data_IF_433166849996
#
_entry.id   IF_433166849996
#
_cell.length_a   1.000
_cell.length_b   1.000
_cell.length_c   1.000
_cell.angle_alpha   90.00
_cell.angle_beta   90.00
_cell.angle_gamma   90.00
#
_symmetry.space_group_name_H-M   'P 1'
#
loop_
_entity.id
_entity.type
_entity.pdbx_description
1 polymer ?
#
# COMPACT_ATOMS: atom_id res chain seq x y z
N UNK A 1 25.05 5.41 -3.04
CA UNK A 1 23.97 4.54 -2.78
C UNK A 1 22.91 5.28 -4.39
N UNK A 2 23.13 4.47 -5.30
CA UNK A 2 22.28 4.84 -6.23
C UNK A 2 20.39 5.16 -6.14
N UNK A 3 20.01 6.57 -6.32
CA UNK A 3 18.76 6.87 -5.73
C UNK A 3 17.68 5.97 -6.22
N UNK A 4 17.78 4.86 -7.11
CA UNK A 4 16.74 4.20 -6.85
C UNK A 4 16.76 2.65 -5.74
N UNK A 5 18.15 2.36 -5.83
CA UNK A 5 17.91 1.42 -4.37
C UNK A 5 17.75 1.88 -3.48
N UNK A 6 17.76 2.86 -3.44
CA UNK A 6 17.43 3.88 -1.90
C UNK A 6 16.08 3.88 -2.05
N UNK A 7 15.30 4.26 -2.99
CA UNK A 7 13.62 4.17 -2.95
C UNK A 7 12.90 2.60 -3.13
N UNK A 8 14.07 1.22 -3.60
CA UNK A 8 13.16 0.05 -3.53
C UNK A 8 13.57 -0.37 -1.82
N UNK A 9 14.92 -0.05 -1.07
CA UNK A 9 14.81 -0.31 0.38
C UNK A 9 14.00 0.62 1.40
N UNK A 10 13.62 1.66 0.77
CA UNK A 10 12.67 2.28 1.44
C UNK A 10 11.18 1.82 1.36
N UNK A 11 10.59 1.12 -0.13
CA UNK A 11 9.71 0.69 -0.42
C UNK A 11 9.37 -0.51 0.62
N UNK A 12 10.49 -1.52 0.59
CA UNK A 12 10.80 -2.84 1.42
C UNK A 12 10.51 -2.94 2.86
N UNK A 13 10.82 -1.77 3.27
CA UNK A 13 10.78 -1.78 4.33
C UNK A 13 9.79 -0.79 5.49
N UNK A 14 8.79 -0.02 4.42
CA UNK A 14 7.69 0.37 4.97
C UNK A 14 6.84 -0.41 4.21
N UNK A 15 6.71 -1.37 3.17
CA UNK A 15 5.76 -1.78 3.21
C UNK A 15 5.46 -2.95 4.00
N UNK A 16 6.91 -3.85 4.53
CA UNK A 16 6.19 -4.81 5.36
C UNK A 16 5.83 -4.25 6.90
N UNK A 17 6.92 -2.69 7.52
CA UNK A 17 6.44 -2.46 8.67
C UNK A 17 4.95 -1.88 8.99
N UNK A 18 4.24 -1.62 7.46
CA UNK A 18 3.02 -0.61 7.45
C UNK A 18 2.17 -2.21 7.06
N UNK A 19 2.22 -3.15 6.92
CA UNK A 19 1.40 -4.27 6.40
C UNK A 19 1.17 -4.68 8.17
N UNK A 20 2.04 -4.63 8.79
CA UNK A 20 2.03 -5.43 9.68
C UNK A 20 1.07 -4.60 10.87
N UNK A 21 1.61 -3.19 11.06
CA UNK A 21 0.85 -2.29 12.02
C UNK A 21 -0.83 -2.24 11.29
N UNK A 22 -1.23 -2.18 9.77
CA UNK A 22 -2.27 -2.13 9.02
C UNK A 22 -3.10 -3.50 9.81
N UNK A 23 -2.64 -4.61 10.26
CA UNK A 23 -3.16 -6.10 10.05
C UNK A 23 -3.55 -5.67 11.99
N UNK A 24 -2.87 -5.52 12.47
CA UNK A 24 -2.84 -5.31 14.22
C UNK A 24 -3.67 -4.11 14.29
N UNK A 25 -4.16 -3.24 13.57
CA UNK A 25 -4.87 -1.70 13.36
C UNK A 25 -6.33 -1.95 12.85
N UNK A 26 -6.22 -3.23 11.94
CA UNK A 26 -7.41 -3.65 11.86
C UNK A 26 -8.08 -4.77 12.57
N UNK A 27 -7.35 -5.73 13.21
CA UNK A 27 -7.89 -6.34 14.03
C UNK A 27 -8.17 -5.71 15.44
N UNK A 28 -7.70 -4.71 15.73
CA UNK A 28 -8.18 -4.21 17.26
C UNK A 28 -8.90 -3.00 17.24
N UNK A 29 -8.81 -2.17 15.82
CA UNK A 29 -9.76 -1.22 15.83
C UNK A 29 -10.39 -1.10 14.69
N UNK A 30 -12.00 -1.18 14.81
CA UNK A 30 -13.22 -1.34 14.26
C UNK A 30 -13.04 -2.00 12.77
N UNK A 31 -12.62 -2.92 12.16
CA UNK A 31 -12.62 -3.76 11.60
C UNK A 31 -12.73 -2.81 10.37
N UNK A 32 -11.97 -1.43 9.99
CA UNK A 32 -12.34 -0.74 8.74
C UNK A 32 -11.75 -1.26 7.46
N UNK A 33 -11.03 -2.02 7.42
CA UNK A 33 -10.32 -2.77 6.25
C UNK A 33 -10.99 -4.02 5.60
N UNK A 34 -11.88 -4.34 7.04
CA UNK A 34 -13.04 -5.92 7.33
C UNK A 34 -14.53 -5.20 6.08
N UNK A 35 -15.10 -3.93 6.69
CA UNK A 35 -15.65 -3.28 5.71
C UNK A 35 -15.43 -2.96 4.31
N UNK A 36 -14.29 -2.49 4.37
CA UNK A 36 -13.79 -2.63 2.55
C UNK A 36 -13.58 -3.57 1.85
N UNK A 37 -13.11 -4.48 2.50
CA UNK A 37 -12.98 -6.00 2.23
C UNK A 37 -14.46 -6.57 2.04
N UNK A 38 -15.29 -6.23 2.47
CA UNK A 38 -16.74 -6.91 2.39
C UNK A 38 -17.27 -6.48 1.10
N UNK A 39 -16.88 -5.26 1.12
CA UNK A 39 -17.41 -4.50 -0.43
C UNK A 39 -16.65 -4.77 -1.60
N UNK A 40 -15.78 -4.71 -1.18
CA UNK A 40 -14.65 -5.49 -2.63
C UNK A 40 -14.90 -6.88 -3.21
N UNK A 41 -15.30 -7.72 -1.88
CA UNK A 41 -15.73 -8.88 -2.07
C UNK A 41 -17.18 -9.27 -2.78
N UNK A 42 -18.39 -8.63 -2.73
CA UNK A 42 -18.79 -8.51 -3.71
C UNK A 42 -18.95 -8.52 -5.32
N UNK A 43 -17.37 -7.53 -5.36
CA UNK A 43 -17.42 -7.43 -6.70
C UNK A 43 -17.30 -8.18 -7.70
N UNK A 44 -17.22 -8.51 -8.79
CA UNK A 44 -16.44 -9.35 -9.88
C UNK A 44 -15.02 -9.72 -9.84
N UNK A 45 -14.21 -10.90 -10.03
CA UNK A 45 -12.88 -10.63 -9.66
C UNK A 45 -12.63 -10.33 -10.64
N UNK A 46 -12.97 -10.09 -11.91
CA UNK A 46 -12.00 -9.06 -13.36
C UNK A 46 -12.67 -7.46 -12.43
N UNK A 47 -13.80 -6.68 -12.01
CA UNK A 47 -13.57 -5.61 -11.42
C UNK A 47 -12.56 -5.20 -9.97
N UNK A 48 -12.55 -6.87 -9.20
CA UNK A 48 -11.41 -6.63 -8.17
C UNK A 48 -10.11 -6.14 -8.78
N UNK A 49 -9.57 -6.68 -9.72
CA UNK A 49 -8.30 -6.75 -10.76
C UNK A 49 -8.43 -5.49 -11.04
N UNK A 50 -9.06 -5.15 -11.45
CA UNK A 50 -8.92 -3.62 -12.19
C UNK A 50 -8.67 -2.81 -11.36
N UNK A 51 -9.35 -2.43 -10.04
CA UNK A 51 -9.76 -1.88 -8.59
C UNK A 51 -8.25 -1.71 -8.67
N UNK A 52 -7.85 -2.73 -8.28
CA UNK A 52 -6.41 -3.17 -7.44
C UNK A 52 -5.41 -2.48 -8.65
N UNK A 53 -5.18 -2.87 -9.59
CA UNK A 53 -4.40 -1.97 -10.68
C UNK A 53 -4.51 -0.26 -10.76
N UNK A 54 -5.96 -0.07 -10.47
CA UNK A 54 -6.22 1.48 -10.31
C UNK A 54 -5.58 2.00 -9.29
N UNK A 55 -5.70 1.02 -7.99
CA UNK A 55 -4.95 1.56 -6.44
C UNK A 55 -3.80 1.23 -6.81
N UNK A 56 -2.89 0.46 -7.42
CA UNK A 56 -1.03 0.98 -8.02
C UNK A 56 -0.91 1.81 -8.55
N UNK A 57 -1.68 2.37 -9.90
CA UNK A 57 -1.56 3.68 -10.54
C UNK A 57 -1.40 4.87 -9.74
N UNK A 58 -2.76 4.65 -8.92
CA UNK A 58 -2.79 6.07 -7.87
C UNK A 58 -1.69 5.90 -6.98
N UNK A 59 -1.38 5.27 -6.24
CA UNK A 59 -0.20 4.69 -5.45
C UNK A 59 0.74 5.76 -5.78
N UNK A 60 1.69 5.18 -6.71
CA UNK A 60 2.29 5.66 -7.68
C UNK A 60 2.17 7.33 -8.68
N UNK A 61 0.84 7.83 -8.09
CA UNK A 61 0.50 8.74 -8.90
C UNK A 61 0.66 9.94 -7.49
N UNK A 62 0.36 9.89 -6.54
CA UNK A 62 0.31 10.15 -5.08
C UNK A 62 1.81 10.81 -4.92
N UNK A 63 2.62 9.48 -5.15
CA UNK A 63 4.09 9.60 -4.51
C UNK A 63 4.73 10.34 -5.70
N UNK A 64 4.80 10.55 -7.25
CA UNK A 64 5.65 11.29 -7.73
C UNK A 64 4.84 12.74 -7.05
N UNK A 65 3.91 13.16 -7.30
CA UNK A 65 3.03 14.53 -6.84
C UNK A 65 4.01 14.96 -5.77
N UNK A 66 3.96 14.44 -4.55
CA UNK A 66 4.54 14.17 -3.27
C UNK A 66 6.06 14.56 -3.60
N UNK A 67 6.64 13.60 -3.84
CA UNK A 67 8.09 13.83 -4.28
C UNK A 67 8.20 15.72 -4.78
N UNK A 68 7.30 15.79 -6.18
CA UNK A 68 7.73 17.01 -6.57
C UNK A 68 7.44 18.45 -5.44
N UNK A 69 6.27 18.23 -4.92
CA UNK A 69 6.01 19.14 -3.89
C UNK A 69 6.19 19.27 -2.68
N UNK A 70 6.75 17.84 -2.40
CA UNK A 70 7.53 18.09 -0.79
C UNK A 70 9.08 18.11 -1.52
N UNK A 71 9.58 17.60 -1.94
CA UNK A 71 11.13 17.78 -2.49
C UNK A 71 11.56 16.32 -1.47
N UNK A 72 11.14 15.86 -1.51
CA UNK A 72 11.36 14.76 -0.22
C UNK A 72 12.49 13.69 -1.22
N UNK A 73 13.59 12.75 -0.17
CA UNK A 73 14.58 12.43 -0.86
C UNK A 73 14.05 11.10 -1.96
N UNK A 74 15.02 10.26 -2.46
CA UNK A 74 14.84 8.87 -2.63
C UNK A 74 14.20 8.04 -1.65
N UNK A 75 15.11 7.82 -0.37
CA UNK A 75 14.58 6.85 0.11
C UNK A 75 12.98 7.35 1.21
N UNK A 76 12.78 8.54 1.53
CA UNK A 76 11.24 9.29 1.85
C UNK A 76 10.31 8.66 0.62
N UNK A 77 10.52 9.00 -0.50
CA UNK A 77 9.71 8.53 -1.21
C UNK A 77 9.59 7.02 -1.51
N UNK A 78 10.38 6.58 -1.27
CA UNK A 78 10.16 5.14 -1.02
C UNK A 78 9.37 4.58 0.08
N UNK A 79 9.56 4.86 1.07
CA UNK A 79 8.51 5.14 2.21
C UNK A 79 7.41 5.47 1.76
N UNK A 80 7.07 6.41 1.33
CA UNK A 80 5.87 6.50 1.05
C UNK A 80 4.85 6.03 -0.25
N UNK A 81 5.56 5.56 -1.13
CA UNK A 81 5.39 4.22 -1.58
C UNK A 81 5.20 3.24 -1.42
N UNK A 82 6.15 2.40 -0.11
CA UNK A 82 5.51 1.13 0.53
C UNK A 82 4.94 1.66 1.55
N UNK A 83 4.31 2.55 1.98
CA UNK A 83 2.90 3.12 3.02
C UNK A 83 1.57 3.09 2.05
N UNK A 84 1.39 3.04 0.51
CA UNK A 84 0.44 3.33 0.05
C UNK A 84 0.31 1.82 -0.56
N UNK A 85 1.42 1.38 -0.74
CA UNK A 85 0.96 -0.05 -0.94
C UNK A 85 0.48 -1.07 -0.28
N UNK A 86 1.29 -1.24 1.15
CA UNK A 86 0.55 -1.50 2.02
C UNK A 86 -0.47 -1.68 2.04
N UNK A 87 -1.54 -0.22 2.32
CA UNK A 87 -3.03 -0.18 2.45
C UNK A 87 -3.75 -0.57 1.37
N UNK A 88 -2.96 -0.36 0.16
CA UNK A 88 -3.61 -1.28 -1.12
C UNK A 88 -3.98 -2.80 -0.97
N UNK A 89 -2.75 -3.58 -0.43
CA UNK A 89 -2.80 -4.51 -0.16
C UNK A 89 -3.65 -5.32 1.03
N UNK A 90 -3.44 -4.73 1.92
CA UNK A 90 -4.28 -5.00 3.19
C UNK A 90 -6.15 -5.02 2.22
N UNK A 91 -6.42 -3.80 1.75
CA UNK A 91 -7.59 -3.35 1.50
C UNK A 91 -8.09 -4.59 0.78
N UNK A 92 -7.07 -5.56 -0.30
CA UNK A 92 -7.61 -6.11 -1.71
C UNK A 92 -7.12 -7.89 -1.13
N UNK A 93 -6.38 -7.74 0.58
CA UNK A 93 -6.62 -9.53 0.83
C UNK A 93 -4.93 -9.77 -0.25
N UNK A 94 -4.17 -8.52 0.10
CA UNK A 94 -2.53 -8.94 -0.82
C UNK A 94 -1.99 -9.44 0.69
N UNK A 95 -2.48 -9.29 1.37
CA UNK A 95 -1.55 -8.80 2.90
C UNK A 95 -0.60 -10.35 3.04
N UNK A 96 0.80 -10.17 2.67
CA UNK A 96 1.68 -10.82 3.24
C UNK A 96 1.41 -11.75 4.78
N UNK A 97 0.55 -11.04 5.14
CA UNK A 97 0.66 -11.88 6.72
C UNK A 97 -0.91 -12.59 6.62
N UNK A 98 -1.78 -12.18 5.67
CA UNK A 98 -2.98 -13.20 5.64
C UNK A 98 -2.57 -14.21 4.44
N UNK A 99 -1.38 -14.34 3.83
CA UNK A 99 -1.03 -15.62 3.10
C UNK A 99 0.45 -16.63 3.59
N UNK A 100 0.96 -16.04 4.49
CA UNK A 100 1.65 -17.03 6.26
C UNK A 100 1.72 -17.84 6.31
#
# INVERSE_FOLDING_TARGET
>A
MDGVVSTIIGVALSNLICSFLLNILNNNMWSVFNVIRKDLNKLTNKTRSILSFLGFILAILITVVLKIVLNINSFENGLVLGFLLAIKDTCFKYDIVENA
#
